data_IF_787853184040
#
_entry.id   IF_787853184040
#
_cell.length_a   1.000
_cell.length_b   1.000
_cell.length_c   1.000
_cell.angle_alpha   90.00
_cell.angle_beta   90.00
_cell.angle_gamma   90.00
#
_symmetry.space_group_name_H-M   'P 1'
#
loop_
_entity.id
_entity.type
_entity.pdbx_description
1 polymer ?
#
# COMPACT_ATOMS: atom_id res chain seq x y z
N UNK A 1 -13.19 37.75 -24.50
CA UNK A 1 -12.90 37.79 -23.46
C UNK A 1 -14.30 36.87 -22.47
N UNK A 2 -13.61 35.48 -22.50
CA UNK A 2 -14.20 34.59 -21.36
C UNK A 2 -13.08 33.40 -21.32
N UNK A 3 -11.75 33.35 -21.02
CA UNK A 3 -11.03 32.34 -21.03
C UNK A 3 -11.61 31.44 -19.55
N UNK A 4 -12.33 31.01 -19.62
CA UNK A 4 -12.48 30.26 -18.22
C UNK A 4 -10.96 29.30 -17.81
N UNK A 5 -10.84 29.95 -17.01
CA UNK A 5 -10.05 29.52 -16.04
C UNK A 5 -9.82 28.37 -15.76
N UNK A 6 -9.59 27.13 -16.10
CA UNK A 6 -9.43 25.76 -15.05
C UNK A 6 -8.83 25.76 -13.86
N UNK A 7 -9.01 25.50 -12.73
CA UNK A 7 -8.76 25.62 -11.33
C UNK A 7 -7.73 24.11 -11.69
N UNK A 8 -7.36 23.95 -12.42
CA UNK A 8 -6.77 22.64 -12.50
C UNK A 8 -4.73 22.60 -12.57
N UNK A 9 -4.79 24.21 -11.81
CA UNK A 9 -3.33 24.89 -11.00
C UNK A 9 -3.27 25.08 -9.92
N UNK A 10 -3.43 24.25 -9.00
CA UNK A 10 -2.92 23.84 -7.66
C UNK A 10 -3.25 22.87 -6.11
N UNK A 11 -3.42 21.50 -7.39
CA UNK A 11 -2.98 20.66 -6.18
C UNK A 11 -1.42 20.08 -6.59
N UNK A 12 -0.59 20.28 -5.67
CA UNK A 12 0.65 19.51 -5.55
C UNK A 12 -0.08 17.84 -5.27
N UNK A 13 0.64 17.93 -6.75
CA UNK A 13 0.70 16.42 -6.87
C UNK A 13 1.81 15.85 -6.43
N UNK A 14 1.57 15.59 -5.30
CA UNK A 14 2.70 15.09 -4.00
C UNK A 14 2.90 13.29 -4.67
N UNK A 15 3.63 13.64 -5.17
CA UNK A 15 4.69 12.60 -5.81
C UNK A 15 4.98 11.36 -4.88
N UNK A 16 4.21 11.25 -4.09
CA UNK A 16 4.63 9.98 -3.16
C UNK A 16 3.70 8.73 -4.45
N UNK A 17 4.32 7.84 -4.21
CA UNK A 17 4.36 6.51 -5.45
C UNK A 17 3.11 5.80 -4.77
N UNK A 18 2.23 6.02 -6.11
CA UNK A 18 0.89 5.80 -5.89
C UNK A 18 1.24 4.15 -5.64
N UNK A 19 1.10 3.56 -4.53
CA UNK A 19 1.41 2.39 -3.88
C UNK A 19 0.13 1.57 -4.94
N UNK A 20 0.85 0.85 -5.56
CA UNK A 20 -0.17 -0.29 -6.85
C UNK A 20 -1.24 -0.45 -6.16
N UNK A 21 -2.68 -0.32 -6.65
CA UNK A 21 -3.91 -0.27 -5.57
C UNK A 21 -4.09 -2.04 -6.13
N UNK A 22 -3.65 -2.85 -4.84
CA UNK A 22 -3.51 -4.43 -4.62
C UNK A 22 -5.26 -4.47 -5.02
N UNK A 23 -5.20 -5.23 -5.94
CA UNK A 23 -6.87 -6.26 -5.78
C UNK A 23 -6.94 -7.42 -4.16
N UNK A 24 -7.97 -7.50 -3.41
CA UNK A 24 -8.09 -7.64 -2.27
C UNK A 24 -7.38 -9.24 -2.54
N UNK A 25 -7.21 -9.81 -3.75
CA UNK A 25 -6.61 -11.30 -3.50
C UNK A 25 -4.99 -10.74 -3.58
N UNK A 26 -4.49 -9.90 -4.26
CA UNK A 26 -2.92 -10.16 -4.37
C UNK A 26 -2.44 -9.26 -2.99
N UNK A 27 -3.38 -8.44 -2.32
CA UNK A 27 -2.90 -7.81 -0.89
C UNK A 27 -2.83 -9.03 -0.09
N UNK A 28 -3.76 -9.95 -0.02
CA UNK A 28 -3.70 -11.41 0.71
C UNK A 28 -2.63 -12.08 0.50
N UNK A 29 -2.56 -12.42 -0.95
CA UNK A 29 -1.00 -13.33 -1.47
C UNK A 29 -0.19 -12.69 -1.12
N UNK A 30 0.57 -11.27 -1.22
CA UNK A 30 1.65 -10.05 -0.48
C UNK A 30 1.37 -10.40 1.17
N UNK A 31 0.86 -10.84 2.01
CA UNK A 31 0.46 -10.90 3.53
C UNK A 31 1.18 -12.42 3.49
N UNK A 32 0.91 -13.16 2.99
CA UNK A 32 1.34 -14.23 2.92
C UNK A 32 3.16 -14.77 2.79
N UNK A 33 3.36 -14.28 1.70
CA UNK A 33 4.81 -13.72 1.30
C UNK A 33 5.72 -13.04 2.55
N UNK A 34 5.17 -11.80 3.12
CA UNK A 34 5.46 -11.22 4.35
C UNK A 34 5.52 -11.94 4.91
N UNK A 35 4.72 -12.65 5.66
CA UNK A 35 4.62 -13.56 6.94
C UNK A 35 5.76 -14.70 6.82
N UNK A 36 6.02 -14.82 5.87
CA UNK A 36 6.81 -15.94 5.08
C UNK A 36 8.55 -15.24 5.36
N UNK A 37 8.74 -14.56 5.12
CA UNK A 37 9.80 -13.54 5.37
C UNK A 37 10.34 -13.38 6.86
N UNK A 38 8.91 -13.01 7.18
CA UNK A 38 9.21 -12.88 8.73
C UNK A 38 9.46 -13.07 9.58
N UNK A 39 10.11 -14.88 9.13
CA UNK A 39 10.32 -15.79 10.28
C UNK A 39 11.67 -15.93 10.11
N UNK A 40 12.71 -15.28 9.21
CA UNK A 40 13.74 -15.28 8.82
C UNK A 40 14.41 -14.57 9.81
N UNK A 41 15.44 -14.64 10.61
CA UNK A 41 16.10 -13.78 11.50
C UNK A 41 17.34 -12.83 10.63
N UNK A 42 16.88 -12.37 9.56
CA UNK A 42 18.51 -11.03 9.31
C UNK A 42 17.12 -9.84 9.10
N UNK A 43 17.70 -9.04 8.92
CA UNK A 43 16.88 -7.36 9.06
C UNK A 43 15.87 -7.44 7.94
N UNK A 44 15.53 -7.98 6.69
CA UNK A 44 14.61 -8.48 6.00
C UNK A 44 13.50 -8.71 6.22
N UNK A 45 13.08 -9.73 7.94
CA UNK A 45 12.50 -10.03 8.23
C UNK A 45 11.61 -9.49 9.42
N UNK A 46 12.68 -8.44 9.75
CA UNK A 46 11.91 -7.34 11.13
C UNK A 46 11.70 -6.95 9.96
N UNK A 47 11.37 -5.77 8.82
CA UNK A 47 11.29 -5.29 7.54
C UNK A 47 9.67 -5.81 7.47
N UNK A 48 9.76 -7.25 6.87
CA UNK A 48 9.10 -8.38 6.36
C UNK A 48 7.82 -7.82 7.65
N UNK A 49 7.96 -8.07 8.93
CA UNK A 49 6.42 -8.63 9.63
C UNK A 49 6.19 -6.97 9.77
N UNK A 50 7.03 -6.15 10.09
CA UNK A 50 6.18 -4.55 10.00
C UNK A 50 5.48 -4.47 8.48
N UNK A 51 5.78 -4.38 7.55
CA UNK A 51 4.72 -4.62 6.62
C UNK A 51 3.72 -5.08 6.38
N UNK A 52 3.91 -6.64 6.97
CA UNK A 52 2.49 -7.62 7.10
C UNK A 52 1.52 -6.49 8.28
N UNK A 53 2.04 -6.37 9.00
CA UNK A 53 1.23 -5.43 9.79
C UNK A 53 0.83 -4.65 9.21
N UNK A 54 1.16 -3.63 8.66
CA UNK A 54 0.63 -2.37 8.30
C UNK A 54 -0.33 -2.81 6.74
N UNK A 55 -0.08 -3.65 6.40
CA UNK A 55 -0.98 -3.95 5.36
C UNK A 55 -1.91 -4.50 5.69
N UNK A 56 -2.20 -5.58 6.87
CA UNK A 56 -3.32 -6.06 7.45
C UNK A 56 -4.27 -5.59 8.20
N UNK A 57 -3.76 -4.15 8.48
CA UNK A 57 -4.48 -2.77 9.43
C UNK A 57 -5.43 -2.35 8.28
N UNK A 58 -5.11 -2.57 6.73
CA UNK A 58 -5.69 -1.80 5.62
C UNK A 58 -6.27 -2.65 4.99
N UNK A 59 -6.68 -4.18 4.97
CA UNK A 59 -7.02 -5.33 4.16
C UNK A 59 -8.02 -5.54 4.99
N UNK A 60 -9.71 -5.34 4.48
CA UNK A 60 -10.66 -5.80 5.35
C UNK A 60 -10.37 -7.16 5.68
N UNK A 61 -10.75 -7.85 6.70
CA UNK A 61 -10.85 -8.73 6.56
C UNK A 61 -11.77 -10.03 5.64
N UNK A 62 -11.16 -10.97 5.18
CA UNK A 62 -12.47 -11.86 4.45
C UNK A 62 -13.52 -12.59 5.25
N UNK A 63 -13.44 -12.28 6.81
CA UNK A 63 -14.14 -12.45 7.57
C UNK A 63 -15.20 -11.23 7.92
N UNK A 64 -16.33 -11.19 7.40
CA UNK A 64 -17.20 -10.87 7.74
C UNK A 64 -18.88 -10.98 6.56
#
# INVERSE_FOLDING_TARGET
MSELVDPAVDMPELYAPRLALLTLTEAHGLMDVLQHFGTTDHDWGAQARHFAAELAARVPSRDA
#
